data_IF_657560879467
#
_entry.id   IF_657560879467
#
_cell.length_a   1.000
_cell.length_b   1.000
_cell.length_c   1.000
_cell.angle_alpha   90.00
_cell.angle_beta   90.00
_cell.angle_gamma   90.00
#
_symmetry.space_group_name_H-M   'P 1'
#
loop_
_entity.id
_entity.type
_entity.pdbx_description
1 polymer ?
#
# COMPACT_ATOMS: atom_id res chain seq x y z
N UNK A 1 17.66 -22.44 -6.15
CA UNK A 1 16.22 -21.32 -5.95
C UNK A 1 15.96 -21.11 -4.47
N UNK A 2 16.09 -20.04 -3.98
CA UNK A 2 15.82 -19.33 -2.28
C UNK A 2 14.60 -19.86 -2.47
N UNK A 3 14.10 -21.21 -1.42
CA UNK A 3 12.89 -21.34 -1.21
C UNK A 3 12.05 -20.15 -0.76
N UNK A 4 11.12 -19.82 -0.88
CA UNK A 4 10.24 -18.85 -0.07
C UNK A 4 8.40 -19.51 0.54
N UNK A 5 9.21 -19.07 2.01
CA UNK A 5 8.38 -20.16 2.81
C UNK A 5 7.01 -19.04 2.93
N UNK A 6 6.59 -19.96 3.80
CA UNK A 6 5.10 -18.98 4.47
C UNK A 6 5.04 -17.75 5.10
N UNK A 7 6.14 -18.21 5.96
CA UNK A 7 6.59 -17.09 7.14
C UNK A 7 7.19 -15.67 5.77
N UNK A 8 8.17 -15.87 5.05
CA UNK A 8 8.70 -14.51 4.79
C UNK A 8 7.41 -13.65 3.83
N UNK A 9 6.41 -15.06 2.97
CA UNK A 9 5.18 -13.98 2.82
C UNK A 9 4.42 -13.42 3.72
N UNK A 10 4.27 -13.79 4.83
CA UNK A 10 3.41 -13.46 5.76
C UNK A 10 3.84 -11.72 6.23
N UNK A 11 5.36 -12.21 6.34
CA UNK A 11 5.96 -10.73 6.96
C UNK A 11 6.30 -9.55 5.80
N UNK A 12 6.48 -10.03 4.70
CA UNK A 12 6.15 -8.79 3.76
C UNK A 12 4.55 -8.66 3.55
N UNK A 13 3.73 -9.23 4.01
CA UNK A 13 2.17 -8.86 3.89
C UNK A 13 2.23 -7.53 4.94
N UNK A 14 2.88 -8.26 6.42
CA UNK A 14 2.56 -6.98 7.56
C UNK A 14 3.35 -6.11 7.35
N UNK A 15 4.21 -6.03 6.54
CA UNK A 15 5.24 -4.82 6.74
C UNK A 15 4.41 -3.99 5.37
N UNK A 16 4.05 -4.43 4.64
CA UNK A 16 3.46 -3.43 3.36
C UNK A 16 1.94 -3.63 2.97
N UNK A 17 1.10 -4.34 3.76
CA UNK A 17 -0.32 -4.34 3.71
C UNK A 17 -1.25 -4.91 2.28
N UNK A 18 -0.05 -5.86 1.32
CA UNK A 18 0.11 -5.58 0.03
C UNK A 18 -0.86 -7.43 0.02
N UNK A 19 -1.22 -7.70 -1.25
CA UNK A 19 -2.00 -8.87 -1.16
C UNK A 19 -1.62 -10.37 -0.48
N UNK A 20 -1.79 -11.04 -0.03
CA UNK A 20 -0.38 -12.48 -0.05
C UNK A 20 0.21 -13.17 -1.40
N UNK A 21 -0.70 -12.70 -2.56
CA UNK A 21 -0.49 -13.71 -3.94
C UNK A 21 0.77 -12.41 -4.37
N UNK A 22 0.44 -11.39 -4.06
CA UNK A 22 1.42 -10.35 -4.56
C UNK A 22 2.98 -10.23 -3.77
N UNK A 23 2.76 -10.32 -2.54
CA UNK A 23 3.78 -10.58 -1.52
C UNK A 23 4.66 -11.84 -2.33
N UNK A 24 3.97 -13.08 -2.40
CA UNK A 24 4.59 -14.19 -3.09
C UNK A 24 4.89 -13.76 -4.11
N UNK A 25 4.44 -13.41 -5.28
CA UNK A 25 4.98 -13.04 -6.50
C UNK A 25 6.44 -11.92 -6.26
N UNK A 26 5.97 -11.26 -5.65
CA UNK A 26 7.11 -9.97 -5.50
C UNK A 26 8.32 -10.77 -5.27
N UNK A 27 8.41 -11.50 -4.39
CA UNK A 27 9.38 -12.14 -3.39
C UNK A 27 9.57 -13.50 -4.43
N UNK A 28 9.29 -13.55 -4.96
CA UNK A 28 9.59 -14.71 -6.22
C UNK A 28 10.50 -14.07 -7.17
N UNK A 29 9.86 -12.69 -7.68
CA UNK A 29 10.30 -12.13 -8.45
C UNK A 29 11.82 -11.19 -8.25
N UNK A 30 12.06 -11.28 -7.24
CA UNK A 30 12.98 -10.52 -6.44
C UNK A 30 14.06 -11.88 -5.35
N UNK A 31 13.80 -13.44 -6.05
CA UNK A 31 14.44 -14.01 -5.14
C UNK A 31 14.59 -14.07 -3.85
N UNK A 32 13.56 -13.65 -2.90
CA UNK A 32 13.71 -13.66 -1.61
C UNK A 32 14.13 -12.31 -1.26
N UNK A 33 14.97 -11.59 -2.11
CA UNK A 33 14.97 -10.18 -0.84
C UNK A 33 13.85 -9.73 -0.67
N UNK A 34 13.78 -9.30 0.42
CA UNK A 34 12.63 -8.84 0.85
C UNK A 34 12.12 -7.20 0.68
N UNK A 35 13.69 -6.55 0.90
CA UNK A 35 13.65 -4.81 0.45
C UNK A 35 13.27 -4.65 -0.94
N UNK A 36 13.68 -4.97 -1.68
CA UNK A 36 13.41 -5.55 -3.36
C UNK A 36 12.02 -5.23 -3.75
N UNK A 37 11.53 -7.04 -2.79
CA UNK A 37 10.31 -7.41 -2.84
C UNK A 37 8.92 -5.77 -1.92
N UNK A 38 9.82 -5.37 -1.39
CA UNK A 38 8.76 -4.04 -0.77
C UNK A 38 8.89 -2.90 -2.11
N UNK A 39 9.93 -2.51 -2.49
CA UNK A 39 9.97 -1.56 -3.95
C UNK A 39 9.03 -1.87 -4.53
N UNK A 40 9.55 -3.31 -5.29
CA UNK A 40 8.68 -3.94 -6.57
C UNK A 40 7.17 -3.69 -6.17
N UNK A 41 6.67 -3.67 -4.88
CA UNK A 41 5.05 -4.11 -4.31
C UNK A 41 5.10 -2.11 -4.69
N UNK A 42 5.77 -1.49 -3.73
CA UNK A 42 5.38 -0.28 -3.73
C UNK A 42 5.47 0.63 -5.27
N UNK A 43 6.02 -0.08 -6.44
CA UNK A 43 6.19 0.47 -7.87
C UNK A 43 4.80 -0.19 -8.13
N UNK A 44 4.66 -1.45 -8.48
CA UNK A 44 3.55 -2.00 -8.65
C UNK A 44 2.09 -1.08 -7.74
N UNK A 45 2.20 -1.05 -6.79
CA UNK A 45 0.81 -0.24 -6.40
C UNK A 45 0.58 1.15 -6.79
N UNK A 46 1.80 2.01 -6.51
CA UNK A 46 1.71 3.60 -7.48
C UNK A 46 1.01 3.01 -9.23
N UNK A 47 1.46 1.63 -9.81
CA UNK A 47 0.44 1.70 -11.24
C UNK A 47 -0.72 1.41 -10.98
N UNK A 48 -1.27 0.27 -10.20
CA UNK A 48 -2.37 0.19 -10.24
C UNK A 48 -3.49 1.53 -9.75
N UNK A 49 -2.98 2.17 -8.69
CA UNK A 49 -3.57 3.80 -8.07
C UNK A 49 -4.10 4.51 -9.21
N UNK A 50 -2.60 4.25 -10.17
CA UNK A 50 -2.63 5.09 -11.40
C UNK A 50 -4.00 4.75 -12.79
N UNK A 51 -4.05 3.39 -12.35
CA UNK A 51 -5.31 2.66 -13.48
C UNK A 51 -6.30 2.76 -12.85
N UNK A 52 -6.65 3.25 -11.80
CA UNK A 52 -8.05 3.28 -10.55
C UNK A 52 -8.48 4.55 -10.77
N UNK A 53 -7.42 5.70 -10.89
CA UNK A 53 -7.96 7.18 -10.96
C UNK A 53 -8.72 7.38 -11.93
N UNK A 54 -8.84 6.79 -12.86
CA UNK A 54 -9.82 7.19 -14.27
C UNK A 54 -11.32 6.38 -13.40
N UNK A 55 -11.67 6.00 -12.30
CA UNK A 55 -13.26 5.34 -12.00
C UNK A 55 -13.66 6.73 -11.09
N UNK A 56 -15.04 6.72 -11.56
CA UNK A 56 -15.86 7.79 -10.81
C UNK A 56 -15.91 7.20 -9.10
N UNK A 57 -15.32 7.75 -8.17
CA UNK A 57 -15.90 7.05 -7.00
C UNK A 57 -16.80 8.18 -6.10
N UNK A 58 -18.35 7.99 -5.92
CA UNK A 58 -19.50 8.90 -5.89
C UNK A 58 -19.65 8.97 -4.37
N UNK A 59 -18.80 8.12 -3.49
CA UNK A 59 -18.34 8.35 -2.27
C UNK A 59 -17.68 8.77 -1.58
N UNK A 60 -17.38 9.22 -0.11
CA UNK A 60 -16.16 9.90 0.48
C UNK A 60 -17.05 10.43 1.94
N UNK A 61 -16.04 10.71 2.54
CA UNK A 61 -16.28 11.57 3.70
C UNK A 61 -15.13 12.63 3.90
N UNK A 62 -15.82 13.74 4.91
CA UNK A 62 -15.37 15.05 5.00
C UNK A 62 -15.41 14.93 6.68
N UNK A 63 -13.99 15.13 7.12
CA UNK A 63 -13.39 15.37 8.51
C UNK A 63 -12.93 16.56 8.51
N UNK A 64 -12.93 17.12 9.55
CA UNK A 64 -12.64 18.70 10.33
C UNK A 64 -11.28 18.42 11.23
N UNK A 65 -10.61 19.31 11.40
CA UNK A 65 -9.22 19.46 12.12
C UNK A 65 -9.25 20.64 12.91
N UNK A 66 -9.14 21.33 13.98
CA UNK A 66 -8.94 22.39 14.45
C UNK A 66 -8.14 22.35 15.27
N UNK A 67 -6.81 23.26 15.14
CA UNK A 67 -5.85 23.33 15.81
C UNK A 67 -5.98 24.75 16.69
N UNK A 68 -4.67 24.77 17.87
CA UNK A 68 -4.63 26.31 18.27
C UNK A 68 -5.82 26.65 19.24
N UNK A 69 -6.39 25.73 19.75
CA UNK A 69 -8.16 26.31 20.41
C UNK A 69 -8.42 27.06 19.29
N UNK A 70 -9.11 26.76 18.21
CA UNK A 70 -9.97 27.19 17.13
C UNK A 70 -9.31 28.46 16.61
N UNK A 71 -8.12 28.68 16.70
CA UNK A 71 -7.69 29.12 15.20
C UNK A 71 -7.22 29.26 14.08
N UNK A 72 -7.39 27.99 13.97
CA UNK A 72 -7.05 27.29 12.46
C UNK A 72 -8.00 26.18 12.51
N UNK A 73 -8.85 26.69 11.34
CA UNK A 73 -9.36 24.76 11.29
C UNK A 73 -9.30 24.30 9.90
N UNK A 74 -9.50 23.09 9.21
CA UNK A 74 -8.97 22.61 8.26
C UNK A 74 -10.54 21.86 8.14
N UNK A 75 -10.83 21.39 6.86
CA UNK A 75 -11.75 20.83 5.83
C UNK A 75 -11.09 19.92 5.26
N UNK A 76 -11.62 18.34 5.23
CA UNK A 76 -10.60 17.91 3.63
C UNK A 76 -12.31 16.36 3.52
N UNK A 77 -11.59 16.50 2.45
CA UNK A 77 -12.84 15.42 1.72
C UNK A 77 -11.59 14.18 1.17
N UNK A 78 -12.09 13.17 1.42
CA UNK A 78 -11.47 11.68 1.34
C UNK A 78 -12.06 11.01 0.82
#
# INVERSE_FOLDING_TARGET
MKMITAAMVKELRERTGAGMMDCKKALTETEGDMEKAIELLREKGLAAAAKKAGRIAAEGLVEAYIHGGGRIGVLVEV
#
